data_IF_987413646116
#
_entry.id   IF_987413646116
#
_cell.length_a   1.000
_cell.length_b   1.000
_cell.length_c   1.000
_cell.angle_alpha   90.00
_cell.angle_beta   90.00
_cell.angle_gamma   90.00
#
_symmetry.space_group_name_H-M   'P 1'
#
loop_
_entity.id
_entity.type
_entity.pdbx_description
1 polymer ?
#
# COMPACT_ATOMS: atom_id res chain seq x y z
N UNK A 1 -16.14 -8.68 -9.58
CA UNK A 1 -14.72 -8.09 -8.73
C UNK A 1 -14.58 -9.36 -8.25
N UNK A 2 -13.40 -10.14 -8.44
CA UNK A 2 -12.53 -11.43 -8.08
C UNK A 2 -12.05 -11.46 -6.25
N UNK A 3 -11.73 -12.46 -5.90
CA UNK A 3 -11.58 -12.46 -4.72
C UNK A 3 -10.02 -11.72 -4.54
N UNK A 4 -9.03 -12.13 -5.40
CA UNK A 4 -7.95 -11.56 -5.98
C UNK A 4 -7.85 -10.03 -5.59
N UNK A 5 -8.33 -9.52 -6.62
CA UNK A 5 -8.45 -8.35 -7.00
C UNK A 5 -8.78 -7.53 -5.41
N UNK A 6 -9.42 -8.53 -4.72
CA UNK A 6 -9.77 -7.85 -3.10
C UNK A 6 -8.63 -7.88 -2.38
N UNK A 7 -8.36 -8.84 -2.51
CA UNK A 7 -6.82 -9.21 -1.61
C UNK A 7 -5.63 -7.83 -1.97
N UNK A 8 -5.95 -7.48 -2.91
CA UNK A 8 -4.57 -6.27 -3.48
C UNK A 8 -5.37 -5.26 -3.17
N UNK A 9 -6.57 -4.51 -3.28
CA UNK A 9 -7.12 -3.80 -2.50
C UNK A 9 -6.98 -3.15 -1.45
N UNK A 10 -7.10 -4.60 -0.41
CA UNK A 10 -6.98 -4.28 0.79
C UNK A 10 -5.36 -4.02 1.28
N UNK A 11 -4.53 -4.60 0.13
CA UNK A 11 -2.80 -4.34 0.59
C UNK A 11 -2.41 -2.89 0.19
N UNK A 12 -2.72 -2.51 -0.83
CA UNK A 12 -2.84 -1.43 -1.61
C UNK A 12 -3.01 0.00 -0.64
N UNK A 13 -4.80 -0.28 -0.17
CA UNK A 13 -5.67 0.20 0.64
C UNK A 13 -4.47 0.87 2.53
N UNK A 14 -4.32 -0.62 2.85
CA UNK A 14 -3.45 -0.47 3.97
C UNK A 14 -2.00 0.20 3.88
N UNK A 15 -1.34 0.25 2.74
CA UNK A 15 -0.23 0.39 2.14
C UNK A 15 -0.60 2.21 2.09
N UNK A 16 -1.46 2.72 1.21
CA UNK A 16 -2.07 4.08 1.65
C UNK A 16 -2.33 4.33 2.85
N UNK A 17 -2.65 4.40 3.12
CA UNK A 17 -3.51 4.50 4.91
C UNK A 17 -1.88 4.78 5.69
N UNK A 18 -1.14 3.69 6.04
CA UNK A 18 0.43 4.16 6.63
C UNK A 18 1.22 5.47 6.55
N UNK A 19 0.38 5.86 5.15
CA UNK A 19 1.31 7.20 4.90
C UNK A 19 0.50 8.12 5.61
N UNK A 20 -0.91 8.10 5.25
CA UNK A 20 -1.66 9.04 5.85
C UNK A 20 -1.67 9.72 7.75
N UNK A 21 -0.72 8.70 8.44
CA UNK A 21 -0.66 9.21 9.82
C UNK A 21 1.07 9.63 10.24
N UNK A 22 1.90 9.48 8.92
CA UNK A 22 3.16 10.04 8.85
C UNK A 22 3.32 11.46 9.46
N UNK A 23 2.40 12.12 8.80
CA UNK A 23 1.96 13.80 9.19
C UNK A 23 1.10 14.61 9.36
N UNK A 24 0.86 15.56 9.52
CA UNK A 24 -0.14 16.62 10.10
C UNK A 24 -1.07 16.37 8.47
N UNK A 25 -2.27 16.05 8.65
CA UNK A 25 -2.97 16.60 7.20
C UNK A 25 -2.70 16.00 5.83
N UNK A 26 -2.85 16.48 4.69
CA UNK A 26 -2.25 15.45 3.31
C UNK A 26 -1.07 15.96 2.76
N UNK A 27 0.11 16.02 4.20
CA UNK A 27 1.16 16.82 3.79
C UNK A 27 1.71 15.61 3.19
N UNK A 28 1.95 14.32 3.88
CA UNK A 28 2.81 13.15 3.31
C UNK A 28 2.17 12.85 2.16
N UNK A 29 0.61 12.63 2.09
CA UNK A 29 0.56 12.06 0.63
C UNK A 29 0.53 13.35 -0.74
N UNK A 30 0.91 14.67 -0.82
CA UNK A 30 1.72 15.29 -1.64
C UNK A 30 3.10 15.03 -1.68
N UNK A 31 3.54 14.45 -0.56
CA UNK A 31 5.53 14.18 -1.00
C UNK A 31 5.46 13.01 -1.25
N UNK A 32 5.05 11.64 -1.16
CA UNK A 32 4.93 10.57 -1.47
C UNK A 32 5.43 10.44 -3.08
N UNK A 33 6.15 9.59 -3.06
CA UNK A 33 7.06 9.05 -4.68
C UNK A 33 6.22 7.79 -4.67
N UNK A 34 5.93 6.98 -6.16
CA UNK A 34 5.72 5.86 -6.64
C UNK A 34 7.00 4.73 -5.84
N UNK A 35 8.25 5.17 -5.85
CA UNK A 35 8.75 4.20 -5.34
C UNK A 35 9.05 4.34 -3.48
N UNK A 36 8.08 5.24 -2.77
CA UNK A 36 7.76 5.12 -1.52
C UNK A 36 6.46 4.02 -1.57
N UNK A 37 5.59 4.13 -2.62
CA UNK A 37 4.00 3.45 -2.42
C UNK A 37 4.85 1.72 -2.45
N UNK A 38 5.59 1.84 -3.46
CA UNK A 38 6.22 0.09 -4.19
C UNK A 38 7.14 -0.49 -2.86
N UNK A 39 8.01 0.46 -2.01
CA UNK A 39 8.60 -0.38 -1.26
C UNK A 39 7.65 -0.49 0.28
N UNK A 40 6.72 0.45 0.50
CA UNK A 40 5.73 0.28 1.48
C UNK A 40 4.86 -1.09 0.90
N UNK A 41 4.03 -0.94 -0.11
CA UNK A 41 4.20 -2.33 -0.89
C UNK A 41 4.29 -3.58 -0.11
N UNK A 42 6.12 -3.87 -1.34
CA UNK A 42 6.53 -5.16 -0.45
C UNK A 42 6.70 -4.98 1.16
N UNK A 43 6.78 -4.44 1.98
CA UNK A 43 6.24 -4.79 3.04
C UNK A 43 5.01 -5.41 3.55
N UNK A 44 4.43 -4.58 3.23
CA UNK A 44 2.94 -5.32 3.52
C UNK A 44 2.55 -6.63 2.56
N UNK A 45 3.34 -6.94 1.59
CA UNK A 45 3.27 -8.07 0.83
C UNK A 45 4.11 -9.35 1.99
N UNK A 46 5.24 -8.96 2.49
CA UNK A 46 5.99 -9.61 3.26
C UNK A 46 5.11 -10.15 4.78
N UNK A 47 4.42 -8.64 5.14
CA UNK A 47 3.89 -9.07 6.48
C UNK A 47 2.71 -10.32 6.37
N UNK A 48 2.36 -10.26 5.16
CA UNK A 48 0.75 -10.51 5.03
C UNK A 48 1.09 -12.13 4.57
N UNK A 49 2.20 -12.63 3.80
CA UNK A 49 2.52 -14.04 3.37
C UNK A 49 2.11 -14.31 2.39
N UNK A 50 1.21 -13.48 1.80
CA UNK A 50 0.13 -14.03 0.54
C UNK A 50 0.78 -13.78 -0.86
N UNK A 51 1.22 -14.46 -1.65
CA UNK A 51 1.61 -13.93 -3.73
C UNK A 51 0.38 -13.28 -4.12
N UNK A 52 1.09 -12.05 -4.26
CA UNK A 52 0.32 -10.89 -5.09
C UNK A 52 0.91 -11.05 -6.33
N UNK A 53 0.20 -11.12 -7.45
CA UNK A 53 0.71 -10.90 -9.11
C UNK A 53 0.49 -9.06 -9.01
N UNK A 54 1.83 -8.69 -8.47
CA UNK A 54 2.02 -7.42 -9.37
C UNK A 54 2.28 -7.13 -11.24
N UNK A 55 0.86 -7.41 -11.69
CA UNK A 55 0.64 -6.73 -13.24
C UNK A 55 1.61 -5.69 -13.41
#
# INVERSE_FOLDING_TARGET
>A
ISFENMKTAIIVGSAMASFCVEKFGPQRLKEITKADIDGRLEEFVQLVNFDIDLV
#
